data_IF_353962901338
#
_entry.id   IF_353962901338
#
_cell.length_a   1.000
_cell.length_b   1.000
_cell.length_c   1.000
_cell.angle_alpha   90.00
_cell.angle_beta   90.00
_cell.angle_gamma   90.00
#
_symmetry.space_group_name_H-M   'P 1'
#
loop_
_entity.id
_entity.type
_entity.pdbx_description
1 polymer ?
#
# COMPACT_ATOMS: atom_id res chain seq x y z
N UNK A 1 8.06 12.37 -0.59
CA UNK A 1 8.85 10.86 -1.01
C UNK A 1 8.17 9.54 -0.11
N UNK A 2 7.14 9.38 -0.39
CA UNK A 2 6.53 8.23 0.28
C UNK A 2 6.93 6.44 0.21
N UNK A 3 7.29 6.16 1.48
CA UNK A 3 7.29 4.74 1.28
C UNK A 3 6.14 4.07 2.15
N UNK A 4 4.97 3.49 1.59
CA UNK A 4 4.21 2.64 1.86
C UNK A 4 4.04 1.46 2.07
N UNK A 5 4.16 0.72 3.07
CA UNK A 5 4.64 -0.65 2.70
C UNK A 5 3.36 -1.31 3.28
N UNK A 6 2.49 -1.90 2.33
CA UNK A 6 1.65 -3.00 2.48
C UNK A 6 1.66 -4.25 2.31
N UNK A 7 1.91 -5.15 3.12
CA UNK A 7 2.62 -6.64 2.48
C UNK A 7 0.93 -7.49 2.82
N UNK A 8 0.67 -7.96 1.96
CA UNK A 8 -0.56 -9.23 1.75
C UNK A 8 0.22 -10.45 2.03
N UNK A 9 -0.86 -11.17 3.23
CA UNK A 9 -0.54 -12.39 3.73
C UNK A 9 -1.64 -13.71 3.39
N UNK A 10 -1.04 -14.60 2.59
CA UNK A 10 -0.50 -15.76 2.45
C UNK A 10 -0.02 -17.11 3.42
N UNK A 11 -0.87 -17.22 4.03
CA UNK A 11 -0.46 -18.34 5.19
C UNK A 11 1.92 -18.70 5.62
N UNK A 12 2.32 -18.51 4.67
CA UNK A 12 4.08 -18.85 4.79
C UNK A 12 4.41 -17.56 4.03
N UNK A 13 5.45 -17.13 4.64
CA UNK A 13 6.72 -15.85 4.18
C UNK A 13 6.31 -14.81 3.53
N UNK A 14 5.62 -13.70 4.09
CA UNK A 14 5.33 -12.52 4.29
C UNK A 14 4.50 -12.12 5.66
N UNK A 15 6.00 -10.83 6.16
CA UNK A 15 5.93 -10.57 7.79
C UNK A 15 5.94 -8.77 7.96
N UNK A 16 4.82 -7.97 8.13
CA UNK A 16 4.67 -6.57 8.51
C UNK A 16 5.20 -6.33 9.50
N UNK A 17 6.39 -5.54 9.95
CA UNK A 17 6.90 -5.34 10.79
C UNK A 17 6.73 -3.37 11.23
N UNK A 18 6.21 -2.49 11.68
CA UNK A 18 6.16 -1.63 12.05
C UNK A 18 7.54 -1.47 13.32
N UNK A 19 8.19 -0.16 13.18
CA UNK A 19 9.15 0.49 13.98
C UNK A 19 8.64 1.73 14.05
N UNK A 20 7.96 2.39 15.05
CA UNK A 20 7.66 3.57 15.42
C UNK A 20 8.73 4.26 15.60
N UNK A 21 8.85 5.45 15.93
CA UNK A 21 10.04 6.66 16.40
C UNK A 21 10.70 6.18 18.12
N UNK A 22 9.59 5.19 18.95
CA UNK A 22 9.82 4.92 19.79
C UNK A 22 10.85 3.99 20.23
N UNK A 23 11.18 2.76 18.67
CA UNK A 23 11.68 1.65 18.48
C UNK A 23 11.38 0.55 19.03
N UNK A 24 10.26 0.14 18.97
CA UNK A 24 9.59 -0.71 19.29
C UNK A 24 9.22 -1.76 18.09
N UNK A 25 9.29 -2.99 18.37
CA UNK A 25 9.07 -3.53 17.36
C UNK A 25 7.63 -4.04 17.34
N UNK A 26 6.34 -3.99 16.43
CA UNK A 26 5.49 -4.27 16.66
C UNK A 26 5.09 -5.33 15.10
N UNK A 27 4.40 -6.34 15.47
CA UNK A 27 3.96 -7.08 14.17
C UNK A 27 2.68 -7.43 13.88
N UNK A 28 1.84 -6.25 12.92
CA UNK A 28 1.18 -5.95 12.49
C UNK A 28 0.48 -6.40 11.54
N UNK A 29 -0.51 -6.41 10.77
CA UNK A 29 -1.30 -7.27 9.56
C UNK A 29 -0.83 -6.27 8.44
N UNK A 30 -0.95 -5.03 8.58
CA UNK A 30 -0.77 -3.64 7.32
C UNK A 30 0.12 -2.93 8.53
N UNK A 31 0.67 -2.25 7.77
CA UNK A 31 1.21 -0.71 8.22
C UNK A 31 1.04 0.28 7.10
N UNK A 32 0.81 1.14 8.02
CA UNK A 32 0.61 2.53 7.43
C UNK A 32 1.22 3.60 8.16
N UNK A 33 1.78 4.56 7.27
CA UNK A 33 3.10 5.85 7.47
C UNK A 33 3.07 6.80 6.93
N UNK A 34 3.05 8.71 6.97
CA UNK A 34 2.92 9.44 6.51
C UNK A 34 2.01 10.47 7.01
N UNK A 35 2.27 11.64 6.42
CA UNK A 35 1.03 12.71 6.61
C UNK A 35 -0.02 12.29 6.40
N UNK A 36 -0.09 11.74 4.83
CA UNK A 36 -1.41 11.31 4.38
C UNK A 36 -1.75 9.81 5.01
N UNK A 37 -1.19 9.26 5.87
CA UNK A 37 -1.98 8.22 6.55
C UNK A 37 -3.12 8.32 7.27
N UNK A 38 -3.46 9.56 8.02
CA UNK A 38 -4.88 9.62 8.90
C UNK A 38 -5.76 9.57 8.09
N UNK A 39 -5.82 10.25 6.74
CA UNK A 39 -6.69 10.11 5.86
C UNK A 39 -7.24 8.60 5.34
N UNK A 40 -6.52 7.70 5.42
CA UNK A 40 -6.39 6.40 5.17
C UNK A 40 -6.92 5.44 6.11
N UNK A 41 -6.47 5.52 7.61
CA UNK A 41 -6.92 4.52 8.52
C UNK A 41 -8.72 4.22 8.84
N UNK A 42 -9.42 4.61 8.40
CA UNK A 42 -10.92 4.54 8.66
C UNK A 42 -10.94 3.75 6.78
N UNK A 43 -10.76 3.90 6.06
CA UNK A 43 -10.28 2.88 4.75
C UNK A 43 -9.97 1.55 5.15
N UNK A 44 -8.98 1.52 5.70
CA UNK A 44 -8.21 -0.06 5.99
C UNK A 44 -8.71 -0.57 6.41
N UNK A 45 -9.05 -0.12 7.88
CA UNK A 45 -9.74 -0.50 8.52
C UNK A 45 -11.48 -1.32 8.34
N UNK A 46 -12.49 -0.58 7.44
CA UNK A 46 -13.52 -0.90 6.54
C UNK A 46 -13.08 -1.95 5.59
N UNK A 47 -12.12 -1.80 4.84
CA UNK A 47 -12.04 -2.73 3.73
C UNK A 47 -10.83 -3.75 3.49
N UNK A 48 -9.80 -3.92 4.82
CA UNK A 48 -9.22 -4.99 4.94
C UNK A 48 -9.67 -6.01 5.34
N UNK A 49 -8.97 -7.01 4.87
CA UNK A 49 -10.04 -8.40 5.19
C UNK A 49 -8.42 -9.51 5.16
N UNK A 50 -8.76 -10.46 5.96
CA UNK A 50 -7.26 -11.42 6.16
C UNK A 50 -7.74 -12.09 5.08
N UNK A 51 -6.64 -12.45 4.19
CA UNK A 51 -6.59 -13.58 3.45
C UNK A 51 -6.67 -13.21 1.65
N UNK A 52 -6.51 -11.73 1.55
CA UNK A 52 -7.04 -11.28 -0.03
C UNK A 52 -6.51 -12.01 -0.96
N UNK A 53 -6.64 -11.95 -2.31
CA UNK A 53 -5.77 -12.47 -3.48
C UNK A 53 -4.24 -11.37 -3.75
N UNK A 54 -3.31 -11.64 -4.92
CA UNK A 54 -2.85 -10.33 -5.06
C UNK A 54 -3.48 -9.62 -5.58
N UNK A 55 -4.88 -9.77 -6.53
CA UNK A 55 -5.30 -8.64 -7.40
C UNK A 55 -6.41 -7.99 -6.58
N UNK A 56 -6.91 -8.57 -5.33
CA UNK A 56 -7.42 -7.88 -3.95
C UNK A 56 -6.88 -6.89 -3.64
N UNK A 57 -4.96 -7.28 -3.09
CA UNK A 57 -4.82 -6.52 -2.20
C UNK A 57 -3.86 -5.57 -3.11
N UNK A 58 -3.74 -5.41 -4.44
CA UNK A 58 -3.13 -4.40 -5.23
C UNK A 58 -4.04 -3.49 -5.17
N UNK A 59 -5.59 -3.80 -5.36
CA UNK A 59 -6.58 -2.92 -5.81
C UNK A 59 -7.12 -2.37 -4.06
N UNK A 60 -6.81 -2.81 -2.97
CA UNK A 60 -7.11 -2.48 -1.65
C UNK A 60 -6.09 -1.19 -1.63
N UNK A 61 -4.56 -1.35 -1.90
CA UNK A 61 -3.59 -0.32 -1.45
C UNK A 61 -3.96 0.52 -2.64
N UNK A 62 -4.30 0.31 -3.96
CA UNK A 62 -4.47 1.59 -4.73
C UNK A 62 -6.01 2.51 -4.91
N UNK A 63 -6.53 1.87 -4.33
CA UNK A 63 -7.27 2.43 -3.30
C UNK A 63 -7.74 3.68 -2.05
N UNK A 64 -6.66 2.81 -1.09
CA UNK A 64 -6.33 3.80 -0.18
C UNK A 64 -5.36 4.72 -0.58
N UNK A 65 -4.53 4.32 -1.02
CA UNK A 65 -3.87 5.73 -1.93
C UNK A 65 -4.43 6.95 -2.71
N UNK A 66 -5.46 6.18 -3.48
CA UNK A 66 -5.88 7.34 -4.40
C UNK A 66 -7.31 7.86 -3.10
N UNK A 67 -7.46 7.20 -2.00
CA UNK A 67 -8.18 8.80 -0.94
C UNK A 67 -7.45 9.25 -0.08
N UNK A 68 -5.94 8.84 0.37
CA UNK A 68 -4.78 9.65 0.44
C UNK A 68 -4.47 10.78 -0.36
N UNK A 69 -4.08 10.67 -1.61
CA UNK A 69 -3.91 11.70 -2.58
C UNK A 69 -5.33 12.74 -2.83
N UNK A 70 -6.40 12.37 -2.71
CA UNK A 70 -7.55 12.36 -2.84
C UNK A 70 -7.65 14.20 -1.77
N UNK A 71 -7.11 13.64 -0.45
CA UNK A 71 -7.54 14.86 0.89
C UNK A 71 -6.11 15.61 0.91
N UNK A 72 -4.93 14.84 1.06
CA UNK A 72 -3.72 15.12 1.63
C UNK A 72 -3.09 15.86 -0.13
N UNK A 73 -3.56 17.73 0.22
CA UNK A 73 -3.02 18.65 -0.44
C UNK A 73 -1.37 18.04 -0.59
N UNK A 74 -0.60 17.73 -0.11
CA UNK A 74 0.85 17.93 -0.20
C UNK A 74 1.31 16.15 -0.92
N UNK A 75 0.37 14.95 -0.66
CA UNK A 75 0.42 14.09 -1.60
C UNK A 75 -0.57 14.36 -3.01
N UNK A 76 0.55 13.73 -3.65
CA UNK A 76 0.07 14.14 -5.69
C UNK A 76 0.93 13.29 -6.56
N UNK A 77 0.78 12.40 -7.48
CA UNK A 77 1.63 12.12 -8.33
C UNK A 77 1.40 10.95 -8.50
N UNK A 78 2.35 9.99 -8.54
CA UNK A 78 2.13 8.45 -8.97
C UNK A 78 2.18 7.58 -7.54
N UNK A 79 1.71 6.49 -7.78
CA UNK A 79 1.23 5.42 -7.13
C UNK A 79 2.34 4.74 -7.96
N UNK A 80 3.57 4.46 -6.26
CA UNK A 80 4.65 3.01 -6.56
C UNK A 80 4.12 1.94 -5.82
N UNK A 81 4.22 0.58 -6.50
CA UNK A 81 3.44 -0.66 -6.05
C UNK A 81 4.43 -1.33 -6.01
N UNK A 82 4.99 -2.13 -5.01
CA UNK A 82 5.77 -3.69 -5.03
C UNK A 82 4.99 -4.74 -4.52
N UNK A 83 4.48 -5.72 -5.26
CA UNK A 83 4.52 -7.16 -5.23
C UNK A 83 5.55 -7.99 -4.65
N UNK A 84 5.59 -8.48 -3.80
CA UNK A 84 6.43 -9.43 -3.44
C UNK A 84 5.86 -10.89 -3.48
N UNK A 85 6.29 -11.39 -4.21
CA UNK A 85 5.63 -12.69 -4.38
C UNK A 85 6.79 -13.82 -4.54
N UNK A 86 6.31 -15.53 -4.09
CA UNK A 86 7.25 -16.34 -3.69
C UNK A 86 7.83 -16.66 -5.42
N UNK A 87 7.45 -16.30 -6.29
CA UNK A 87 8.27 -15.87 -7.60
C UNK A 87 9.40 -14.52 -8.09
N UNK A 88 9.20 -13.44 -6.98
CA UNK A 88 10.10 -12.66 -7.33
C UNK A 88 9.20 -11.21 -7.20
N UNK A 89 9.82 -10.24 -7.20
CA UNK A 89 9.40 -8.47 -6.89
C UNK A 89 8.70 -8.24 -8.27
N UNK A 90 7.90 -8.06 -7.99
CA UNK A 90 6.87 -7.28 -9.52
C UNK A 90 6.57 -5.76 -8.90
N UNK A 91 6.87 -5.09 -10.15
CA UNK A 91 7.09 -3.38 -9.84
C UNK A 91 5.47 -2.67 -10.64
N UNK A 92 4.73 -2.30 -10.15
CA UNK A 92 3.75 -1.66 -10.73
C UNK A 92 3.58 -0.10 -10.43
N UNK A 93 3.82 1.01 -11.54
CA UNK A 93 3.96 2.35 -11.88
C UNK A 93 2.62 2.71 -11.79
N UNK A 94 1.77 3.40 -11.70
CA UNK A 94 0.02 4.23 -11.48
C UNK A 94 0.57 5.85 -11.61
N UNK A 95 0.24 6.01 -12.68
CA UNK A 95 -0.23 7.17 -13.12
C UNK A 95 -1.64 8.36 -13.10
N UNK A 96 -1.39 9.35 -12.51
CA UNK A 96 -2.56 10.26 -11.90
C UNK A 96 -3.18 10.46 -14.00
N UNK A 97 -2.08 10.54 -14.80
CA UNK A 97 -2.64 11.03 -16.04
C UNK A 97 -4.13 9.77 -16.73
N UNK A 98 -3.62 8.55 -16.19
CA UNK A 98 -4.58 7.56 -16.62
C UNK A 98 -5.66 7.23 -15.70
N UNK A 99 -5.82 8.17 -14.71
CA UNK A 99 -6.62 7.92 -13.88
C UNK A 99 -6.27 6.60 -12.70
N UNK A 100 -4.76 6.04 -12.47
CA UNK A 100 -4.61 4.93 -12.00
C UNK A 100 -5.22 3.73 -12.74
N UNK A 101 -5.10 3.59 -13.55
CA UNK A 101 -5.68 2.34 -14.35
C UNK A 101 -4.63 1.83 -15.38
N UNK A 102 -4.42 0.58 -14.58
CA UNK A 102 -3.52 -0.67 -15.18
C UNK A 102 -2.06 -0.10 -14.53
N UNK A 103 -0.78 -1.07 -14.76
CA UNK A 103 0.51 -0.33 -14.34
C UNK A 103 1.53 0.40 -15.03
N UNK A 104 1.07 1.08 -15.47
CA UNK A 104 2.01 2.28 -16.40
C UNK A 104 3.36 1.46 -16.82
N UNK A 105 4.29 1.67 -17.72
CA UNK A 105 5.41 0.92 -18.16
C UNK A 105 6.32 1.01 -17.39
N UNK A 106 6.63 -0.04 -16.51
CA UNK A 106 7.67 -0.20 -15.55
C UNK A 106 9.15 -0.01 -16.43
N UNK A 107 9.96 1.45 -16.54
CA UNK A 107 11.31 1.04 -17.21
C UNK A 107 12.21 0.42 -16.33
#
# INVERSE_FOLDING_TARGET
CWHHYCGLRQATRGQVYSIPLGGSLHKQPYAIGGSGSTYIYGYCDAHWKEGMTEEEGVEFVKNALREAIKWDGSSGGVIRLVVLTAKGAVRHLYLPDNGYTGPGPVS
#
